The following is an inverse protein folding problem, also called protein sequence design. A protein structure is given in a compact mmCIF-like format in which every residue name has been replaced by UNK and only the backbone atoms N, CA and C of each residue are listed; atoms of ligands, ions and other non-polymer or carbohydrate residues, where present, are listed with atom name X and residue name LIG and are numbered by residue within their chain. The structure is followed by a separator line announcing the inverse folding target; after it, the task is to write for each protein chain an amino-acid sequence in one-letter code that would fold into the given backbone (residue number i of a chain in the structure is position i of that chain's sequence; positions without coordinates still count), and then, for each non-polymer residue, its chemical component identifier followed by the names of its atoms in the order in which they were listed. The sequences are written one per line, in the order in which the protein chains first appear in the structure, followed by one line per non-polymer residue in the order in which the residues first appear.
data_IF_900263631698
#
_entry.id   IF_900263631698
#
_cell.length_a   1.000
_cell.length_b   1.000
_cell.length_c   1.000
_cell.angle_alpha   90.00
_cell.angle_beta   90.00
_cell.angle_gamma   90.00
#
_symmetry.space_group_name_H-M   'P 1'
#
loop_
_entity.id
_entity.type
_entity.pdbx_description
1 polymer ?
#
# COMPACT_ATOMS: atom_id res chain seq x y z
N UNK A 1 2.68 -13.69 -21.29
CA UNK A 1 1.81 -12.56 -20.63
C UNK A 1 0.87 -13.05 -19.95
N UNK A 2 0.63 -11.92 -18.37
CA UNK A 2 0.22 -12.29 -17.56
C UNK A 2 -1.06 -12.34 -17.96
N UNK A 3 -2.28 -13.83 -17.95
CA UNK A 3 -3.66 -13.56 -17.88
C UNK A 3 -4.62 -13.36 -16.93
N UNK A 4 -4.63 -12.17 -16.48
CA UNK A 4 -5.62 -11.95 -15.54
C UNK A 4 -5.57 -11.04 -14.75
N UNK A 5 -5.92 -10.49 -13.61
CA UNK A 5 -5.47 -9.75 -12.58
C UNK A 5 -4.22 -10.49 -11.87
N UNK A 6 -2.86 -9.88 -11.74
CA UNK A 6 -1.98 -9.85 -11.10
C UNK A 6 -2.38 -9.85 -9.28
N UNK A 7 -1.51 -11.23 -8.43
CA UNK A 7 -2.01 -11.70 -7.09
C UNK A 7 -1.52 -10.65 -6.65
N UNK A 8 -0.76 -9.47 -6.71
CA UNK A 8 -0.64 -8.05 -5.93
C UNK A 8 -2.46 -7.84 -6.01
N UNK A 9 -2.53 -7.19 -6.92
CA UNK A 9 -4.03 -6.63 -7.23
C UNK A 9 -5.23 -7.43 -6.44
N UNK A 10 -5.29 -8.59 -6.83
CA UNK A 10 -6.19 -9.40 -5.56
C UNK A 10 -5.94 -9.45 -4.14
N UNK A 11 -4.67 -9.49 -3.95
CA UNK A 11 -4.76 -9.25 -2.58
C UNK A 11 -5.20 -7.60 -2.15
N UNK A 12 -4.74 -6.96 -2.91
CA UNK A 12 -5.19 -5.36 -2.33
C UNK A 12 -6.84 -5.03 -2.52
N UNK A 13 -7.57 -6.21 -3.16
CA UNK A 13 -8.93 -6.35 -3.13
C UNK A 13 -10.03 -6.26 -1.65
N UNK A 14 -8.58 -7.03 -0.86
CA UNK A 14 -8.81 -7.24 0.24
C UNK A 14 -8.71 -6.10 1.57
N UNK A 15 -8.15 -5.11 0.54
CA UNK A 15 -7.62 -4.05 1.77
C UNK A 15 -9.18 -2.52 1.97
N UNK A 16 -9.82 -2.49 3.25
CA UNK A 16 -10.89 -1.85 2.62
C UNK A 16 -10.41 -0.09 2.73
N UNK A 17 -10.35 -0.11 1.40
CA UNK A 17 -9.63 1.28 1.32
C UNK A 17 -10.47 2.57 1.75
N UNK A 18 -12.18 2.56 1.68
CA UNK A 18 -12.46 3.58 2.27
C UNK A 18 -12.94 3.86 3.82
N UNK A 19 -12.55 2.81 4.23
CA UNK A 19 -11.85 2.70 5.94
C UNK A 19 -10.79 3.40 5.72
N UNK A 20 -9.60 2.49 5.06
CA UNK A 20 -8.58 3.06 5.58
C UNK A 20 -7.98 4.73 5.52
N UNK A 21 -8.56 5.11 3.71
CA UNK A 21 -8.56 6.85 3.58
C UNK A 21 -9.11 7.32 4.60
N UNK A 22 -10.40 7.21 5.21
CA UNK A 22 -11.02 7.87 6.86
C UNK A 22 -9.80 7.42 7.63
N UNK A 23 -9.40 6.80 7.90
CA UNK A 23 -8.31 6.08 8.99
C UNK A 23 -6.83 7.67 8.58
N UNK A 24 -6.44 7.57 7.36
CA UNK A 24 -5.48 8.83 7.23
C UNK A 24 -6.07 9.82 7.43
N UNK A 25 -6.71 10.34 6.84
CA UNK A 25 -7.82 11.63 7.11
C UNK A 25 -7.92 11.98 8.39
N UNK A 26 -8.77 10.83 9.18
CA UNK A 26 -8.74 11.65 10.68
C UNK A 26 -7.02 11.65 11.84
N UNK A 27 -6.34 10.92 10.95
CA UNK A 27 -5.01 11.20 11.87
C UNK A 27 -3.94 12.22 11.02
N UNK A 28 -4.31 13.40 10.47
CA UNK A 28 -3.58 13.72 8.74
C UNK A 28 -2.12 12.81 8.47
N UNK A 29 -2.62 11.47 8.63
CA UNK A 29 -1.09 10.55 7.93
C UNK A 29 -0.43 11.12 6.96
N UNK A 30 -0.97 11.90 5.95
CA UNK A 30 -0.36 12.82 4.66
C UNK A 30 0.47 14.11 5.03
N UNK A 31 0.07 14.70 6.76
CA UNK A 31 0.74 15.88 6.65
C UNK A 31 2.06 16.24 6.41
N UNK A 32 2.19 16.96 5.26
CA UNK A 32 3.66 17.78 4.89
C UNK A 32 4.06 16.63 4.06
N UNK A 33 3.36 15.52 3.62
CA UNK A 33 3.86 14.79 2.52
C UNK A 33 3.88 15.25 1.25
N UNK A 34 5.01 14.70 0.49
CA UNK A 34 4.99 15.47 -1.03
C UNK A 34 4.86 14.88 -2.33
N UNK A 35 5.06 13.67 -2.10
CA UNK A 35 5.28 12.70 -2.89
C UNK A 35 4.60 11.28 -2.67
N UNK A 36 4.73 10.72 -1.70
CA UNK A 36 4.45 8.93 -1.31
C UNK A 36 3.71 9.02 -0.25
N UNK A 37 2.50 9.24 -0.12
CA UNK A 37 1.09 9.24 0.48
C UNK A 37 1.11 7.77 1.37
N UNK A 38 0.24 7.91 2.49
CA UNK A 38 0.15 6.62 3.22
C UNK A 38 -0.54 5.43 2.28
N UNK A 39 -1.06 5.32 1.64
CA UNK A 39 -1.81 4.65 0.71
C UNK A 39 -0.62 4.07 -0.07
N UNK A 40 0.10 5.04 -1.11
CA UNK A 40 1.33 4.40 -1.82
C UNK A 40 2.36 4.03 -0.97
N UNK A 41 3.05 4.25 0.13
CA UNK A 41 3.69 3.71 1.06
C UNK A 41 3.33 2.19 1.29
N UNK A 42 1.70 2.52 1.75
CA UNK A 42 1.27 0.65 2.25
C UNK A 42 1.60 -0.16 1.20
N UNK A 43 0.69 0.18 -0.16
CA UNK A 43 1.36 -0.35 -1.55
C UNK A 43 2.73 -1.30 -1.56
N UNK A 44 3.32 0.10 -1.36
CA UNK A 44 5.16 -0.27 -1.38
C UNK A 44 5.47 -1.43 -0.32
N UNK A 45 4.96 -1.31 0.06
CA UNK A 45 5.21 -2.55 1.33
C UNK A 45 4.78 -3.61 1.17
N UNK A 46 3.05 -3.27 0.82
CA UNK A 46 2.94 -5.10 0.50
C UNK A 46 3.12 -5.60 -0.60
N UNK A 47 3.76 -5.25 -1.54
CA UNK A 47 4.19 -5.91 -2.44
C UNK A 47 5.80 -5.92 -2.28
N UNK A 48 6.48 -4.90 -1.30
CA UNK A 48 7.82 -5.71 -1.15
C UNK A 48 8.29 -6.78 -0.69
N UNK A 49 6.86 -6.94 0.34
CA UNK A 49 6.86 -8.72 1.40
C UNK A 49 6.47 -9.57 0.20
N UNK A 50 5.68 -9.50 -0.61
CA UNK A 50 5.16 -10.27 -2.14
C UNK A 50 7.15 -10.77 -2.25
N UNK A 51 7.66 -9.81 -2.44
CA UNK A 51 9.55 -10.16 -3.05
C UNK A 51 9.80 -10.28 -2.11
N UNK A 52 9.76 -10.82 -0.81
CA UNK A 52 10.39 -11.39 0.32
C UNK A 52 11.48 -10.01 0.95
N UNK A 53 11.01 -9.08 1.05
CA UNK A 53 11.44 -7.97 1.79
C UNK A 53 10.76 -7.31 3.11
N UNK A 54 11.58 -7.47 4.13
CA UNK A 54 11.09 -7.90 5.31
C UNK A 54 10.93 -6.30 5.99
N UNK A 55 11.90 -5.04 5.46
CA UNK A 55 11.73 -3.61 5.94
C UNK A 55 11.93 -2.87 5.03
N UNK A 56 11.37 -1.68 5.45
CA UNK A 56 11.99 -0.24 4.98
C UNK A 56 13.28 -0.52 4.32
N UNK A 57 14.00 -1.21 4.99
CA UNK A 57 15.65 -0.96 5.00
C UNK A 57 16.08 -1.93 3.61
N UNK A 58 14.99 -2.72 3.12
CA UNK A 58 15.10 -3.68 2.50
C UNK A 58 14.46 -3.15 1.27
N UNK A 59 14.04 -2.04 0.74
CA UNK A 59 13.62 -1.17 -0.56
C UNK A 59 14.19 0.01 -0.71
#
# INVERSE_FOLDING_TARGET
MNVGKTLFAQVMEFVPWKTFSRIIERHDGDAGVRTLGCADLFRVMAFSQLTWRESLRDI
#
